data_IF_691615042994
#
_entry.id   IF_691615042994
#
_cell.length_a   1.000
_cell.length_b   1.000
_cell.length_c   1.000
_cell.angle_alpha   90.00
_cell.angle_beta   90.00
_cell.angle_gamma   90.00
#
_symmetry.space_group_name_H-M   'P 1'
#
loop_
_entity.id
_entity.type
_entity.pdbx_description
1 polymer ?
#
# COMPACT_ATOMS: atom_id res chain seq x y z
N UNK A 1 -41.62 -19.78 -41.17
CA UNK A 1 -41.01 -20.17 -40.46
C UNK A 1 -39.75 -20.01 -40.37
N UNK A 2 -38.48 -19.61 -39.26
CA UNK A 2 -37.07 -20.16 -39.22
C UNK A 2 -36.96 -19.23 -40.04
N UNK A 3 -36.50 -17.92 -40.13
CA UNK A 3 -35.16 -17.44 -41.00
C UNK A 3 -33.86 -18.14 -40.25
N UNK A 4 -32.56 -18.58 -40.88
CA UNK A 4 -31.78 -18.78 -40.15
C UNK A 4 -30.42 -17.49 -40.69
N UNK A 5 -30.64 -16.70 -39.71
CA UNK A 5 -29.30 -16.03 -39.36
C UNK A 5 -27.81 -16.67 -39.34
N UNK A 6 -26.75 -16.84 -39.96
CA UNK A 6 -25.37 -17.40 -39.73
C UNK A 6 -24.83 -15.78 -38.73
N UNK A 7 -24.33 -16.15 -37.49
CA UNK A 7 -23.53 -15.47 -36.50
C UNK A 7 -22.13 -15.33 -37.31
N UNK A 8 -21.92 -14.15 -38.19
CA UNK A 8 -20.30 -13.74 -38.32
C UNK A 8 -19.94 -13.52 -36.76
N UNK A 9 -19.04 -14.72 -36.10
CA UNK A 9 -18.36 -14.07 -35.30
C UNK A 9 -17.07 -12.98 -35.97
N UNK A 10 -17.52 -11.76 -35.50
CA UNK A 10 -15.77 -10.87 -35.67
C UNK A 10 -14.90 -11.00 -34.43
N UNK A 11 -14.27 -11.83 -34.33
CA UNK A 11 -12.87 -11.34 -33.65
C UNK A 11 -12.09 -10.53 -34.18
N UNK A 12 -12.85 -9.36 -33.68
CA UNK A 12 -12.01 -8.02 -33.28
C UNK A 12 -10.91 -8.25 -32.29
N UNK A 13 -9.72 -8.12 -33.09
CA UNK A 13 -8.34 -7.93 -32.07
C UNK A 13 -8.69 -6.80 -31.61
N UNK A 14 -8.91 -6.79 -29.63
CA UNK A 14 -8.75 -6.06 -29.09
C UNK A 14 -7.77 -6.01 -28.11
N UNK A 15 -7.00 -5.14 -28.78
CA UNK A 15 -5.91 -4.62 -29.13
C UNK A 15 -6.24 -3.19 -27.68
N UNK A 16 -6.87 -3.57 -26.52
CA UNK A 16 -8.10 -2.21 -25.88
C UNK A 16 -6.98 -1.88 -25.51
N UNK A 17 -6.46 -0.71 -26.22
CA UNK A 17 -5.88 0.89 -24.74
C UNK A 17 -6.82 0.85 -23.70
N UNK A 18 -6.01 0.66 -22.64
CA UNK A 18 -6.76 0.35 -20.94
C UNK A 18 -7.15 1.91 -20.53
N UNK A 19 -8.84 1.68 -20.86
CA UNK A 19 -9.50 2.88 -19.94
C UNK A 19 -10.09 2.62 -18.69
N UNK A 20 -9.60 2.66 -17.57
CA UNK A 20 -9.92 2.29 -16.31
C UNK A 20 -11.52 2.48 -15.89
N UNK A 21 -11.98 1.15 -15.49
CA UNK A 21 -13.08 1.31 -14.90
C UNK A 21 -13.60 2.32 -13.91
N UNK A 22 -14.61 3.23 -13.80
CA UNK A 22 -14.92 4.35 -13.22
C UNK A 22 -15.93 3.81 -12.10
N UNK A 23 -16.46 2.44 -12.40
CA UNK A 23 -17.75 2.49 -12.02
C UNK A 23 -17.66 0.86 -10.72
N UNK A 24 -16.56 0.34 -10.86
CA UNK A 24 -16.27 -1.09 -9.97
C UNK A 24 -15.06 -0.59 -8.68
N UNK A 25 -14.30 0.68 -8.65
CA UNK A 25 -13.96 0.84 -7.85
C UNK A 25 -13.23 0.25 -6.44
N UNK A 26 -12.65 -1.62 -7.72
CA UNK A 26 -12.07 -2.15 -5.95
C UNK A 26 -10.81 -1.40 -5.44
N UNK A 27 -11.33 -1.48 -4.03
CA UNK A 27 -10.48 -1.02 -2.79
C UNK A 27 -8.85 -1.29 -2.67
N UNK A 28 -7.98 -0.33 -3.88
CA UNK A 28 -7.03 -0.80 -3.52
C UNK A 28 -6.24 -0.04 -2.56
N UNK A 29 -5.23 -0.76 -1.59
CA UNK A 29 -4.51 -0.23 -0.34
C UNK A 29 -5.87 0.61 0.89
N UNK A 30 -4.92 1.07 1.60
CA UNK A 30 -5.83 1.58 2.83
C UNK A 30 -6.47 3.05 2.73
N UNK A 31 -7.01 3.42 1.98
CA UNK A 31 -7.81 5.13 1.57
C UNK A 31 -7.75 5.78 2.97
N UNK A 32 -7.65 4.98 4.22
CA UNK A 32 -7.35 6.08 5.64
C UNK A 32 -6.41 5.79 6.22
N UNK A 33 -5.70 6.94 6.56
CA UNK A 33 -4.61 6.61 7.94
C UNK A 33 -4.50 7.52 8.61
N UNK A 34 -4.77 7.14 9.67
CA UNK A 34 -4.92 8.27 10.88
C UNK A 34 -3.70 7.77 12.00
N UNK A 35 -3.37 9.14 13.14
CA UNK A 35 -2.49 9.14 14.42
C UNK A 35 -3.90 9.81 15.48
N UNK A 36 -2.63 9.87 16.34
CA UNK A 36 -3.21 10.78 17.41
C UNK A 36 -3.65 12.17 17.20
N UNK A 37 -3.11 12.50 16.79
CA UNK A 37 -3.04 14.14 16.06
C UNK A 37 -3.78 14.51 14.41
N UNK A 38 -3.90 13.73 13.85
CA UNK A 38 -4.64 13.52 12.28
C UNK A 38 -5.07 12.61 11.90
N UNK A 39 -6.08 12.46 11.13
CA UNK A 39 -6.55 12.05 10.06
C UNK A 39 -6.41 12.25 8.84
N UNK A 40 -6.10 11.40 7.63
CA UNK A 40 -6.32 11.66 6.02
C UNK A 40 -7.22 10.59 5.52
N UNK A 41 -8.16 11.02 4.97
CA UNK A 41 -8.80 10.10 3.92
C UNK A 41 -8.75 10.45 2.66
N UNK A 42 -8.16 9.73 1.70
CA UNK A 42 -8.26 10.16 -0.05
C UNK A 42 -9.49 9.62 -0.37
N UNK A 43 -9.89 10.41 -1.62
CA UNK A 43 -11.45 10.76 -2.24
C UNK A 43 -10.98 11.14 -3.25
N UNK A 44 -11.03 9.68 -4.49
CA UNK A 44 -10.61 9.62 -5.58
C UNK A 44 -12.16 9.91 -6.77
N UNK A 45 -13.41 10.20 -5.97
CA UNK A 45 -14.30 10.55 -6.36
C UNK A 45 -14.18 11.83 -7.46
N UNK A 46 -13.44 12.56 -7.13
CA UNK A 46 -13.13 13.81 -7.59
C UNK A 46 -11.41 14.10 -9.05
N UNK A 47 -11.74 14.91 -10.11
CA UNK A 47 -10.48 15.30 -10.70
C UNK A 47 -9.91 16.58 -10.43
N UNK A 48 -8.46 16.43 -9.86
CA UNK A 48 -7.85 15.79 -9.23
C UNK A 48 -8.17 15.16 -7.74
N UNK A 49 -7.82 14.03 -7.60
CA UNK A 49 -8.39 13.79 -6.51
C UNK A 49 -8.09 14.46 -5.33
N UNK A 50 -9.33 14.15 -4.26
CA UNK A 50 -8.66 15.18 -3.00
C UNK A 50 -8.60 14.44 -1.94
N UNK A 51 -7.99 14.86 -0.48
CA UNK A 51 -7.60 14.17 0.21
C UNK A 51 -8.46 15.14 1.82
N UNK A 52 -9.07 14.27 2.67
CA UNK A 52 -9.73 15.04 3.61
C UNK A 52 -9.02 14.83 5.04
N UNK A 53 -8.49 16.12 5.19
CA UNK A 53 -7.71 16.21 6.37
C UNK A 53 -8.69 16.34 7.74
N UNK A 54 -8.65 15.65 8.83
CA UNK A 54 -8.95 16.14 9.99
C UNK A 54 -7.85 15.76 11.46
N UNK A 55 -8.01 16.85 12.13
CA UNK A 55 -6.87 17.21 12.92
C UNK A 55 -8.20 17.08 14.64
N UNK A 56 -6.86 16.67 14.75
CA UNK A 56 -7.81 16.30 16.88
C UNK A 56 -8.46 15.63 16.95
N UNK A 57 -8.32 14.31 16.05
CA UNK A 57 -9.52 13.15 15.44
C UNK A 57 -10.17 12.76 17.08
N UNK A 58 -8.92 12.74 18.16
CA UNK A 58 -9.89 12.09 19.25
C UNK A 58 -9.47 13.10 20.19
N UNK A 59 -8.99 14.23 20.30
CA UNK A 59 -8.56 15.23 21.33
C UNK A 59 -9.39 16.67 20.88
N UNK A 60 -9.53 16.98 22.13
CA UNK A 60 -9.94 18.46 22.30
C UNK A 60 -10.80 19.03 20.57
N UNK A 61 -12.37 18.67 21.09
CA UNK A 61 -13.36 19.46 20.01
C UNK A 61 -13.14 20.95 19.58
N UNK A 62 -12.62 21.64 20.08
CA UNK A 62 -12.33 22.80 20.16
C UNK A 62 -11.22 23.36 19.25
N UNK A 63 -10.44 22.34 19.10
CA UNK A 63 -9.15 22.32 18.03
C UNK A 63 -9.80 21.56 16.93
N UNK A 64 -9.98 20.38 16.79
CA UNK A 64 -11.21 19.89 16.16
C UNK A 64 -11.24 20.40 14.59
N UNK A 65 -10.33 20.31 13.52
CA UNK A 65 -10.52 20.56 12.14
C UNK A 65 -10.57 19.95 11.13
N UNK A 66 -11.52 20.30 10.44
CA UNK A 66 -11.47 19.18 9.00
C UNK A 66 -11.67 20.46 7.94
N UNK A 67 -10.83 19.52 6.89
CA UNK A 67 -10.95 20.50 5.51
C UNK A 67 -10.43 19.45 4.46
N UNK A 68 -10.94 19.93 3.23
CA UNK A 68 -10.15 19.11 1.93
C UNK A 68 -9.36 19.92 1.18
N UNK A 69 -7.99 19.33 0.82
CA UNK A 69 -7.05 19.71 0.18
C UNK A 69 -7.22 19.22 -1.23
N UNK A 70 -6.61 19.45 -2.02
CA UNK A 70 -6.24 18.80 -3.29
C UNK A 70 -5.00 19.22 -3.91
N UNK A 71 -4.24 18.08 -4.23
CA UNK A 71 -3.13 17.99 -4.65
C UNK A 71 -2.93 18.98 -6.45
N UNK A 72 -2.72 20.53 -6.53
CA UNK A 72 -2.47 21.40 -7.92
C UNK A 72 -2.13 20.33 -9.25
N UNK A 73 -1.17 19.50 -9.09
CA UNK A 73 -0.66 18.79 -10.51
C UNK A 73 -1.35 17.13 -9.99
N UNK A 74 -2.23 16.63 -9.40
CA UNK A 74 -2.49 15.18 -9.36
C UNK A 74 -3.57 15.67 -10.19
N UNK A 75 -3.64 15.64 -11.54
CA UNK A 75 -4.67 15.70 -12.67
C UNK A 75 -4.58 14.31 -13.26
N UNK A 76 -5.62 13.44 -13.29
CA UNK A 76 -5.93 11.58 -13.92
C UNK A 76 -4.46 10.94 -13.18
N UNK A 77 -4.73 10.75 -11.99
CA UNK A 77 -3.81 10.36 -11.04
C UNK A 77 -5.29 9.34 -9.95
N UNK A 78 -5.06 8.57 -9.97
CA UNK A 78 -5.68 7.48 -8.83
C UNK A 78 -4.87 7.27 -7.64
N UNK A 79 -5.21 7.67 -6.46
CA UNK A 79 -4.54 7.26 -5.21
C UNK A 79 -4.91 6.21 -4.92
N UNK A 80 -3.66 4.70 -4.43
CA UNK A 80 -3.98 3.34 -4.17
C UNK A 80 -3.62 4.07 -2.45
N UNK A 81 -2.77 4.10 -1.82
CA UNK A 81 -2.69 4.50 -0.54
C UNK A 81 -2.04 5.39 0.35
N UNK A 82 -2.90 5.47 1.61
CA UNK A 82 -2.24 6.82 2.34
C UNK A 82 -1.12 6.22 3.31
N UNK A 83 -0.64 6.49 4.16
CA UNK A 83 0.06 6.64 5.43
C UNK A 83 0.88 7.40 6.08
N UNK A 84 0.35 7.37 7.26
CA UNK A 84 1.21 8.59 8.09
C UNK A 84 1.83 7.74 9.53
N UNK A 85 2.74 8.14 10.23
CA UNK A 85 3.79 7.50 10.86
C UNK A 85 2.82 7.81 12.33
N UNK A 86 2.70 6.32 12.77
CA UNK A 86 1.97 6.54 14.44
C UNK A 86 2.40 6.93 15.09
N UNK A 87 3.95 7.54 15.19
CA UNK A 87 4.42 8.50 16.48
C UNK A 87 4.74 9.88 16.10
N UNK A 88 4.18 10.45 14.56
CA UNK A 88 4.45 11.68 14.25
C UNK A 88 3.92 12.83 15.86
N UNK A 89 4.46 14.08 15.70
CA UNK A 89 4.17 15.22 17.08
C UNK A 89 2.77 15.63 16.39
N UNK A 90 2.08 16.40 17.18
CA UNK A 90 1.27 17.15 16.80
C UNK A 90 2.23 18.27 15.83
N UNK A 91 3.45 18.76 16.05
CA UNK A 91 4.26 19.88 14.98
C UNK A 91 4.23 19.03 13.59
N UNK A 92 4.64 17.46 13.27
CA UNK A 92 5.22 17.25 12.95
C UNK A 92 3.90 16.38 11.75
N UNK A 93 3.21 16.82 11.04
CA UNK A 93 1.61 17.15 10.67
C UNK A 93 1.65 16.26 8.56
N UNK A 94 2.04 15.58 9.03
CA UNK A 94 2.86 14.97 7.03
C UNK A 94 2.57 13.47 6.86
N UNK A 95 1.74 13.46 5.61
CA UNK A 95 1.30 12.30 5.01
C UNK A 95 2.10 11.82 3.68
N UNK A 96 2.19 10.15 3.61
CA UNK A 96 2.57 10.10 2.28
C UNK A 96 1.29 9.56 1.72
N UNK A 97 1.46 9.10 0.27
CA UNK A 97 0.11 8.61 -0.46
C UNK A 97 0.95 7.86 -2.12
N UNK A 98 0.48 6.77 -2.22
CA UNK A 98 0.76 6.49 -3.68
C UNK A 98 -0.26 6.02 -4.28
N UNK A 99 0.33 5.90 -5.40
CA UNK A 99 -0.87 5.49 -6.54
C UNK A 99 -0.49 5.73 -8.28
N UNK A 100 -1.35 5.41 -9.24
CA UNK A 100 -0.93 5.48 -11.06
C UNK A 100 -1.90 6.96 -11.08
N UNK A 101 -0.98 6.91 -12.51
CA UNK A 101 -1.47 7.52 -13.58
C UNK A 101 -2.70 7.01 -14.10
N UNK A 102 -3.76 7.97 -14.96
CA UNK A 102 -4.61 7.33 -15.35
C UNK A 102 -4.77 7.26 -16.57
N UNK A 103 -5.24 6.59 -17.94
CA UNK A 103 -5.85 7.06 -19.19
C UNK A 103 -4.36 6.79 -19.69
N UNK A 104 -3.85 5.67 -19.82
CA UNK A 104 -2.51 5.02 -20.58
C UNK A 104 -1.20 5.84 -20.31
N UNK A 105 -1.20 6.95 -19.26
CA UNK A 105 -0.32 7.62 -18.80
C UNK A 105 0.65 6.30 -18.08
N UNK A 106 2.14 6.74 -18.29
CA UNK A 106 2.84 5.39 -17.75
C UNK A 106 3.44 6.35 -16.14
N UNK A 107 3.07 5.53 -14.95
CA UNK A 107 3.71 5.56 -13.70
C UNK A 107 3.01 5.94 -12.68
N UNK A 108 3.65 4.67 -11.61
CA UNK A 108 3.72 4.90 -10.13
C UNK A 108 4.02 5.94 -10.21
N UNK A 109 3.48 6.68 -9.20
CA UNK A 109 4.08 7.54 -8.26
C UNK A 109 4.03 7.74 -6.57
N UNK A 110 4.87 7.99 -5.90
CA UNK A 110 4.82 8.29 -4.18
C UNK A 110 4.75 10.06 -4.34
N UNK A 111 3.76 10.17 -3.25
CA UNK A 111 4.00 11.51 -2.64
C UNK A 111 4.00 12.11 -1.77
N UNK A 112 4.38 13.22 -1.25
CA UNK A 112 4.49 13.68 0.47
C UNK A 112 3.34 15.25 0.20
N UNK A 113 2.59 15.11 1.59
CA UNK A 113 2.07 16.38 2.00
C UNK A 113 2.65 16.87 3.14
N UNK A 114 2.71 17.82 2.86
CA UNK A 114 3.53 18.01 4.53
C UNK A 114 2.79 19.60 5.16
N UNK A 115 2.18 19.80 6.32
CA UNK A 115 1.41 20.84 6.78
C UNK A 115 2.25 21.56 7.75
N UNK A 116 2.47 22.95 7.00
CA UNK A 116 3.83 23.59 7.76
C UNK A 116 2.76 24.69 8.80
N UNK A 117 1.72 24.62 9.06
CA UNK A 117 0.64 25.60 9.74
C UNK A 117 0.95 25.20 11.78
N UNK A 118 0.76 26.56 11.90
CA UNK A 118 0.49 26.69 13.83
C UNK A 118 -0.45 26.50 13.50
N UNK A 119 -0.44 25.41 15.23
CA UNK A 119 -1.92 25.19 16.02
C UNK A 119 -2.61 25.86 16.23
N UNK A 120 -2.25 27.67 16.30
CA UNK A 120 -3.58 28.70 16.26
C UNK A 120 -3.91 29.09 15.52
N UNK A 121 -3.58 28.83 13.70
CA UNK A 121 -4.36 29.54 12.72
C UNK A 121 -5.57 28.99 12.27
N UNK A 122 -7.09 30.10 12.47
CA UNK A 122 -8.23 29.26 12.77
C UNK A 122 -8.50 29.42 10.95
N UNK A 123 -7.49 29.47 10.12
CA UNK A 123 -7.35 29.98 8.49
C UNK A 123 -7.12 28.47 8.56
N UNK A 124 -8.04 28.17 6.94
CA UNK A 124 -8.35 26.99 6.10
C UNK A 124 -7.20 26.48 5.26
N UNK A 125 -7.25 25.07 5.56
CA UNK A 125 -6.15 24.34 5.12
C UNK A 125 -5.32 24.40 3.69
N UNK A 126 -5.38 25.48 3.18
CA UNK A 126 -5.00 25.62 1.77
C UNK A 126 -3.66 26.47 2.01
N UNK A 127 -3.16 27.12 2.97
CA UNK A 127 -2.41 28.37 2.89
C UNK A 127 -0.74 27.72 3.40
N UNK A 128 -0.81 26.39 3.92
CA UNK A 128 0.40 26.66 4.58
C UNK A 128 0.69 25.11 4.39
N UNK A 129 0.44 24.01 3.11
CA UNK A 129 0.61 23.18 2.62
C UNK A 129 1.86 23.06 1.34
N UNK A 130 2.96 22.12 1.82
CA UNK A 130 3.99 21.94 0.71
C UNK A 130 3.70 20.45 0.03
N UNK A 131 3.76 20.25 -1.35
CA UNK A 131 3.44 18.83 -2.07
C UNK A 131 4.51 18.58 -2.24
N UNK A 132 4.92 17.69 -2.54
CA UNK A 132 5.54 16.49 -3.44
C UNK A 132 5.87 15.89 -3.84
N UNK A 133 5.80 15.11 -4.84
CA UNK A 133 5.61 14.28 -5.64
C UNK A 133 6.54 13.74 -6.51
N UNK A 134 7.02 12.22 -6.68
CA UNK A 134 8.17 11.69 -7.21
C UNK A 134 7.64 10.38 -8.55
N UNK A 135 7.98 10.21 -9.46
CA UNK A 135 7.23 9.19 -10.38
C UNK A 135 8.15 7.95 -10.73
N UNK A 136 8.16 6.58 -10.82
CA UNK A 136 8.39 6.12 -11.28
C UNK A 136 7.75 5.47 -12.88
N UNK A 137 8.53 6.49 -13.77
CA UNK A 137 8.29 6.37 -14.89
C UNK A 137 8.48 5.32 -15.82
N UNK A 138 9.46 4.48 -15.53
CA UNK A 138 9.73 2.86 -15.96
C UNK A 138 8.14 1.63 -15.33
N UNK A 139 7.97 1.66 -14.23
CA UNK A 139 6.52 0.91 -13.97
C UNK A 139 5.71 1.07 -14.62
N UNK A 140 4.95 -0.10 -15.24
CA UNK A 140 3.83 -0.01 -15.30
C UNK A 140 2.52 -0.61 -14.19
N UNK A 141 1.09 -0.23 -14.63
CA UNK A 141 0.14 -0.72 -13.76
C UNK A 141 0.63 -1.60 -12.78
N UNK A 142 0.33 -1.20 -11.50
CA UNK A 142 1.14 -2.35 -10.53
C UNK A 142 -0.23 -2.18 -9.15
N UNK A 143 -1.56 -3.55 -9.34
CA UNK A 143 -3.10 -3.51 -8.76
C UNK A 143 -2.10 -3.80 -7.18
N UNK A 144 -0.85 -4.60 -6.79
CA UNK A 144 -0.66 -5.24 -5.76
C UNK A 144 0.79 -3.82 -5.15
N UNK A 145 0.50 -2.88 -5.45
CA UNK A 145 1.32 -1.97 -4.78
C UNK A 145 0.97 -1.15 -3.43
N UNK A 146 2.04 -1.86 -2.29
CA UNK A 146 1.42 -1.08 -1.18
C UNK A 146 2.18 -0.53 -0.61
N UNK A 147 2.19 0.56 0.97
CA UNK A 147 2.70 1.40 1.61
C UNK A 147 2.99 1.45 2.56
N UNK A 148 4.20 1.33 3.17
CA UNK A 148 4.39 1.11 4.68
C UNK A 148 5.23 2.53 4.94
N UNK A 149 5.11 3.28 6.36
CA UNK A 149 5.53 4.14 6.64
C UNK A 149 5.82 4.04 7.88
N UNK A 150 7.45 4.30 8.49
CA UNK A 150 7.66 4.25 9.75
C UNK A 150 7.13 4.99 10.64
N UNK A 151 7.33 4.50 12.33
CA UNK A 151 6.35 5.36 12.98
C UNK A 151 6.82 6.73 13.37
N UNK A 152 7.76 7.38 12.60
CA UNK A 152 7.77 8.83 12.95
C UNK A 152 7.36 9.39 11.61
N UNK A 153 7.27 8.80 10.47
CA UNK A 153 6.76 9.53 9.05
C UNK A 153 8.00 9.71 8.75
N UNK A 154 9.78 9.64 8.71
CA UNK A 154 10.52 9.91 8.37
C UNK A 154 10.56 9.13 6.99
N UNK A 155 10.52 8.06 6.42
CA UNK A 155 10.57 7.20 5.32
C UNK A 155 9.49 6.05 5.39
N UNK A 156 9.33 6.48 3.98
CA UNK A 156 8.71 6.02 3.80
C UNK A 156 8.72 4.24 2.45
N UNK A 157 7.84 3.22 3.00
CA UNK A 157 8.45 2.00 2.15
C UNK A 157 7.52 1.85 0.91
N UNK A 158 7.76 2.07 0.01
CA UNK A 158 6.49 0.95 -1.54
C UNK A 158 7.11 0.05 -1.94
N UNK A 159 6.12 -1.41 -2.13
CA UNK A 159 6.46 -2.73 -1.99
C UNK A 159 5.52 -2.89 -3.56
N UNK A 160 5.86 -3.47 -4.34
CA UNK A 160 5.31 -4.09 -5.34
C UNK A 160 5.77 -5.41 -5.85
N UNK A 161 5.29 -6.08 -6.79
CA UNK A 161 6.04 -7.51 -7.18
C UNK A 161 7.45 -7.04 -8.45
N UNK A 162 7.41 -5.57 -8.96
CA UNK A 162 8.38 -5.05 -9.58
C UNK A 162 9.08 -4.03 -9.39
N UNK A 163 8.82 -3.61 -8.11
CA UNK A 163 9.45 -2.29 -7.64
C UNK A 163 9.55 -2.43 -5.98
N UNK A 164 10.63 -1.84 -5.17
CA UNK A 164 10.91 -1.43 -3.74
C UNK A 164 11.52 0.03 -4.28
N UNK A 165 10.35 0.59 -3.55
CA UNK A 165 11.09 2.12 -3.09
C UNK A 165 11.38 2.95 -1.62
N UNK A 166 12.10 3.77 -1.48
CA UNK A 166 12.28 4.05 -0.70
C UNK A 166 12.44 5.82 -0.89
N UNK A 167 11.46 6.53 -0.02
CA UNK A 167 10.45 7.83 -0.03
C UNK A 167 11.21 9.02 1.58
N UNK A 168 12.31 9.36 1.32
CA UNK A 168 12.62 10.37 2.45
C UNK A 168 11.77 11.74 2.84
N UNK A 169 11.24 12.04 3.64
CA UNK A 169 10.51 13.10 4.23
C UNK A 169 11.44 14.25 3.92
N UNK A 170 12.84 14.19 4.47
CA UNK A 170 13.52 15.40 4.42
C UNK A 170 14.50 15.35 3.20
N UNK A 171 14.60 14.18 2.67
CA UNK A 171 15.35 14.62 0.82
C UNK A 171 14.04 14.57 -0.10
N UNK A 172 13.16 15.29 -0.49
CA UNK A 172 12.14 14.58 -1.43
C UNK A 172 12.45 14.66 -2.90
N UNK A 173 13.53 15.39 -3.11
CA UNK A 173 14.08 15.09 -4.35
C UNK A 173 14.56 13.70 -4.99
N UNK A 174 15.29 12.66 -3.66
CA UNK A 174 15.78 11.73 -4.01
C UNK A 174 14.82 10.51 -3.65
N UNK A 175 14.74 9.84 -4.39
CA UNK A 175 13.40 8.30 -4.85
C UNK A 175 14.46 7.47 -4.78
N UNK A 176 14.87 6.52 -4.01
CA UNK A 176 15.20 5.24 -4.67
C UNK A 176 14.53 4.10 -4.57
N UNK A 177 14.89 3.22 -5.89
CA UNK A 177 14.33 2.46 -6.26
C UNK A 177 15.14 1.27 -6.84
N UNK A 178 14.78 -0.28 -6.68
CA UNK A 178 15.04 -1.02 -7.23
C UNK A 178 14.19 -2.50 -7.80
N UNK A 179 14.44 -3.06 -8.42
CA UNK A 179 13.67 -4.12 -9.02
C UNK A 179 13.15 -4.97 -8.00
N UNK A 180 11.80 -5.10 -8.03
CA UNK A 180 11.48 -5.81 -6.83
C UNK A 180 11.75 -7.74 -6.81
N UNK A 181 12.04 -7.91 -8.03
CA UNK A 181 12.12 -9.76 -7.87
C UNK A 181 13.68 -9.80 -7.43
N UNK A 182 14.51 -8.88 -6.79
CA UNK A 182 15.38 -9.02 -6.37
C UNK A 182 15.73 -8.70 -5.08
N UNK A 183 14.39 -8.28 -4.57
CA UNK A 183 14.49 -7.83 -2.98
C UNK A 183 13.89 -9.30 -2.35
N UNK A 184 13.13 -10.02 -3.20
CA UNK A 184 12.14 -11.31 -2.42
C UNK A 184 12.98 -12.24 -2.18
N UNK A 185 13.00 -13.53 -1.42
CA UNK A 185 13.46 -14.66 -1.76
C UNK A 185 12.66 -15.49 -2.64
N UNK A 186 11.22 -15.09 -3.60
CA UNK A 186 11.03 -15.51 -4.54
C UNK A 186 10.50 -14.76 -5.02
N UNK A 187 10.75 -14.59 -6.60
CA UNK A 187 10.54 -13.42 -7.57
C UNK A 187 8.80 -13.42 -7.68
N UNK A 188 8.19 -14.44 -7.64
CA UNK A 188 7.03 -14.68 -7.29
C UNK A 188 5.89 -13.78 -6.68
N UNK A 189 6.74 -13.15 -5.43
CA UNK A 189 6.09 -12.70 -4.24
C UNK A 189 5.07 -11.38 -4.74
N UNK A 190 3.99 -11.27 -4.22
CA UNK A 190 3.12 -10.34 -4.51
C UNK A 190 2.41 -9.77 -3.24
N UNK A 191 3.04 -8.48 -2.66
CA UNK A 191 2.59 -8.00 -1.36
C UNK A 191 1.42 -7.48 -1.26
N UNK A 192 0.66 -7.49 -0.23
CA UNK A 192 -0.89 -7.38 -0.07
C UNK A 192 -0.52 -6.90 1.59
N UNK A 193 -0.11 -6.87 2.79
CA UNK A 193 -0.24 -6.09 3.53
C UNK A 193 1.21 -6.10 4.04
N UNK A 194 1.29 -5.10 4.51
CA UNK A 194 3.09 -4.46 5.41
C UNK A 194 2.50 -3.54 6.70
N UNK A 195 3.63 -3.50 7.58
CA UNK A 195 3.35 -2.69 8.83
C UNK A 195 5.36 -2.68 8.83
N UNK A 196 5.84 -1.59 9.60
CA UNK A 196 7.13 -1.19 9.62
C UNK A 196 7.05 -0.47 10.68
N UNK A 197 8.26 -0.91 11.58
CA UNK A 197 8.70 -0.39 12.84
C UNK A 197 10.39 0.31 12.16
N UNK A 198 10.81 1.15 13.39
CA UNK A 198 12.22 1.81 13.29
C UNK A 198 13.48 1.14 13.07
N UNK A 199 12.78 -0.82 12.88
CA UNK A 199 14.57 -1.15 12.79
C UNK A 199 13.82 -2.04 12.13
N UNK A 200 12.60 -2.92 12.14
CA UNK A 200 12.31 -4.11 11.01
C UNK A 200 11.24 -3.79 10.52
N UNK A 201 10.29 -4.57 9.40
CA UNK A 201 9.03 -4.67 9.15
C UNK A 201 8.64 -5.91 8.76
N UNK A 202 7.42 -6.04 8.85
CA UNK A 202 7.04 -7.77 8.41
C UNK A 202 6.14 -7.58 7.02
N UNK A 203 5.96 -8.07 6.06
CA UNK A 203 5.38 -7.73 4.77
C UNK A 203 5.07 -9.44 4.44
N UNK A 204 3.29 -9.18 4.11
CA UNK A 204 2.54 -10.88 4.10
C UNK A 204 2.14 -10.48 2.72
N UNK A 205 1.69 -11.60 2.03
CA UNK A 205 1.56 -11.40 0.76
C UNK A 205 1.45 -13.08 0.05
N UNK A 206 1.01 -13.08 -1.60
CA UNK A 206 1.57 -14.74 -2.28
C UNK A 206 2.94 -14.80 -2.83
N UNK A 207 3.62 -16.13 -3.08
CA UNK A 207 4.15 -16.73 -3.47
C UNK A 207 3.37 -17.10 -4.89
N UNK A 208 3.75 -17.86 -6.00
CA UNK A 208 3.33 -18.93 -6.98
C UNK A 208 4.11 -20.19 -6.61
N UNK A 209 3.40 -20.99 -6.47
CA UNK A 209 3.43 -22.63 -6.52
C UNK A 209 3.59 -23.59 -7.52
N UNK A 210 5.20 -23.25 -7.67
CA UNK A 210 6.14 -23.80 -8.91
C UNK A 210 5.36 -25.07 -9.46
N UNK A 211 5.01 -25.99 -8.32
CA UNK A 211 4.71 -27.14 -8.66
C UNK A 211 2.88 -27.77 -9.10
N UNK A 212 2.51 -26.28 -9.54
CA UNK A 212 0.83 -26.78 -9.68
C UNK A 212 0.20 -26.82 -10.66
N UNK A 213 0.02 -27.51 -11.21
CA UNK A 213 -0.67 -27.65 -12.44
C UNK A 213 -1.94 -26.64 -12.81
N UNK A 214 -2.12 -26.16 -11.99
CA UNK A 214 -3.52 -25.32 -12.00
C UNK A 214 -3.24 -23.78 -11.46
N UNK A 215 -2.00 -23.03 -11.45
CA UNK A 215 -1.37 -22.07 -11.29
C UNK A 215 -2.04 -21.74 -9.45
N UNK A 216 -1.39 -22.55 -8.72
CA UNK A 216 -1.61 -21.85 -7.35
C UNK A 216 -0.67 -20.91 -6.39
N UNK A 217 -1.55 -20.08 -5.49
CA UNK A 217 -0.79 -19.55 -4.96
C UNK A 217 -0.72 -19.60 -3.24
N UNK A 218 0.45 -19.64 -3.13
CA UNK A 218 0.40 -19.99 -1.40
C UNK A 218 0.89 -18.77 -0.66
N UNK A 219 0.38 -18.77 0.69
CA UNK A 219 0.40 -17.21 1.19
C UNK A 219 2.09 -17.38 1.79
N UNK A 220 2.85 -16.03 2.11
CA UNK A 220 3.90 -16.19 3.04
C UNK A 220 3.91 -14.76 3.86
N UNK A 221 4.76 -14.84 4.80
CA UNK A 221 5.13 -13.70 5.66
C UNK A 221 6.38 -13.64 6.02
N UNK A 222 7.14 -12.37 5.26
CA UNK A 222 8.53 -12.31 5.11
C UNK A 222 8.77 -11.41 6.57
N UNK A 223 9.99 -11.08 7.77
CA UNK A 223 10.26 -10.65 8.42
C UNK A 223 11.68 -9.59 7.20
N UNK A 224 11.04 -8.14 7.54
CA UNK A 224 12.36 -7.42 6.65
C UNK A 224 13.10 -6.57 7.83
N UNK A 225 14.22 -6.95 7.77
CA UNK A 225 15.39 -5.55 8.44
C UNK A 225 15.82 -4.83 7.60
N UNK A 226 15.97 -3.50 7.98
CA UNK A 226 16.28 -2.25 7.35
C UNK A 226 17.67 -2.14 8.36
N UNK A 227 18.77 -2.64 7.08
CA UNK A 227 19.96 -2.24 7.50
C UNK A 227 20.53 -0.81 7.53
N UNK A 228 21.52 -0.68 8.26
CA UNK A 228 22.05 0.96 8.36
C UNK A 228 22.10 1.66 6.93
N UNK A 229 21.58 1.48 5.82
CA UNK A 229 21.47 1.61 4.25
C UNK A 229 19.89 1.71 3.69
N UNK A 230 19.45 1.93 5.28
CA UNK A 230 17.60 1.80 4.78
C UNK A 230 17.30 0.43 3.54
N UNK A 231 18.02 -0.36 3.35
CA UNK A 231 17.34 -1.27 2.23
C UNK A 231 16.67 -2.30 3.11
N UNK A 232 15.83 -3.00 2.50
CA UNK A 232 15.04 -4.23 3.37
C UNK A 232 15.38 -5.14 2.66
N UNK A 233 16.13 -5.96 3.63
CA UNK A 233 16.47 -7.02 3.83
C UNK A 233 15.47 -8.12 3.98
N UNK A 234 15.11 -9.37 3.50
CA UNK A 234 14.47 -10.26 4.03
C UNK A 234 15.47 -11.35 4.38
N UNK A 235 15.48 -11.43 6.13
CA UNK A 235 15.82 -12.08 7.07
C UNK A 235 15.06 -13.38 7.66
N UNK A 236 13.71 -13.72 7.50
CA UNK A 236 13.49 -14.66 8.05
C UNK A 236 11.71 -14.84 6.65
N UNK A 237 11.03 -16.53 7.12
CA UNK A 237 9.96 -16.20 6.37
C UNK A 237 9.00 -17.44 7.75
N UNK A 238 8.03 -17.28 7.45
CA UNK A 238 6.79 -17.98 7.43
C UNK A 238 5.67 -18.08 6.25
N UNK A 239 5.65 -19.40 6.04
CA UNK A 239 4.53 -20.21 5.40
C UNK A 239 3.61 -21.04 5.74
N UNK A 240 2.27 -19.92 6.31
CA UNK A 240 0.90 -20.46 6.34
C UNK A 240 0.69 -21.36 5.34
N UNK A 241 -0.22 -22.95 5.85
CA UNK A 241 -0.73 -23.69 4.90
C UNK A 241 -2.41 -23.49 4.86
N UNK A 242 -2.58 -22.67 3.87
CA UNK A 242 -4.15 -23.12 3.52
C UNK A 242 -4.72 -24.51 3.33
N UNK A 243 -5.75 -25.01 3.72
CA UNK A 243 -6.54 -26.12 3.70
C UNK A 243 -6.28 -26.95 2.40
N UNK A 244 -5.71 -27.85 2.00
CA UNK A 244 -5.37 -28.04 0.75
C UNK A 244 -6.81 -28.68 0.28
N UNK A 245 -7.75 -28.48 -1.14
CA UNK A 245 -8.58 -29.31 -1.43
C UNK A 245 -10.11 -28.24 -0.78
N UNK A 246 -9.83 -27.24 0.16
CA UNK A 246 -11.06 -26.32 0.30
C UNK A 246 -10.92 -25.11 -0.33
N UNK A 247 -12.26 -24.08 -0.28
CA UNK A 247 -12.41 -23.24 0.03
C UNK A 247 -11.31 -22.10 -0.07
N UNK A 248 -10.35 -22.57 1.23
CA UNK A 248 -9.24 -21.67 1.42
C UNK A 248 -8.13 -20.92 0.44
N UNK A 249 -7.99 -22.75 -0.25
CA UNK A 249 -7.04 -22.64 -1.00
C UNK A 249 -7.72 -22.26 -2.90
N UNK A 250 -8.40 -22.42 -2.49
CA UNK A 250 -9.47 -21.44 -3.80
C UNK A 250 -9.21 -19.87 -3.77
N UNK A 251 -9.24 -19.52 -2.45
CA UNK A 251 -9.09 -17.87 -2.39
C UNK A 251 -7.84 -17.61 -2.82
N UNK A 252 -6.74 -18.06 -2.13
CA UNK A 252 -5.47 -17.78 -2.81
C UNK A 252 -5.05 -17.26 -3.97
N UNK A 253 -5.80 -18.18 -4.49
CA UNK A 253 -5.58 -18.01 -6.39
C UNK A 253 -7.02 -16.74 -6.77
N UNK A 254 -7.78 -16.54 -6.02
CA UNK A 254 -9.01 -15.49 -6.54
C UNK A 254 -7.85 -14.08 -6.33
N UNK A 255 -7.29 -14.09 -4.82
CA UNK A 255 -6.89 -12.55 -4.32
C UNK A 255 -5.77 -12.72 -5.01
N UNK A 256 -4.87 -13.13 -4.65
CA UNK A 256 -3.37 -13.14 -5.93
C UNK A 256 -3.28 -12.73 -6.68
N UNK A 257 -4.47 -13.43 -8.14
CA UNK A 257 -4.83 -12.69 -9.39
C UNK A 257 -5.55 -11.99 -9.56
N UNK A 258 -6.30 -11.12 -8.59
CA UNK A 258 -7.19 -10.37 -8.55
C UNK A 258 -6.94 -9.71 -6.94
N UNK A 259 -6.47 -8.43 -6.64
CA UNK A 259 -6.49 -7.80 -5.76
C UNK A 259 -7.93 -7.63 -5.25
N UNK A 260 -8.31 -8.18 -3.92
CA UNK A 260 -9.71 -8.03 -3.57
C UNK A 260 -9.54 -7.52 -1.69
N UNK A 261 -9.44 -6.06 -1.55
CA UNK A 261 -9.37 -5.59 -0.43
C UNK A 261 -10.56 -6.16 0.90
N UNK A 262 -11.52 -6.71 0.54
CA UNK A 262 -12.24 -7.32 1.40
C UNK A 262 -11.98 -8.79 2.27
N UNK A 263 -10.49 -9.52 1.82
CA UNK A 263 -10.35 -10.60 2.13
C UNK A 263 -8.44 -11.65 2.13
N UNK A 264 -7.90 -10.19 1.83
CA UNK A 264 -6.58 -10.66 2.09
C UNK A 264 -6.20 -10.89 3.22
N UNK A 265 -5.30 -9.67 4.02
CA UNK A 265 -3.99 -9.60 4.75
C UNK A 265 -3.88 -8.09 5.47
N UNK A 266 -3.60 -8.83 6.84
CA UNK A 266 -3.03 -7.22 7.74
C UNK A 266 -1.98 -7.63 8.41
N UNK A 267 -1.15 -6.59 8.57
CA UNK A 267 -0.09 -6.84 9.63
C UNK A 267 -0.03 -5.40 10.69
N UNK A 268 0.40 -6.00 11.96
CA UNK A 268 0.91 -5.03 12.80
C UNK A 268 1.53 -5.36 13.17
N UNK A 269 2.94 -4.51 13.55
CA UNK A 269 3.92 -4.38 14.85
C UNK A 269 3.92 -3.61 16.16
N UNK A 270 3.78 -4.06 17.50
CA UNK A 270 3.72 -3.10 18.43
C UNK A 270 4.79 -2.81 18.84
N UNK A 271 5.06 -1.96 20.00
CA UNK A 271 6.27 -1.33 20.20
C UNK A 271 7.58 -2.35 20.81
N UNK A 272 6.45 -3.73 21.54
CA UNK A 272 7.32 -4.67 22.22
C UNK A 272 8.02 -5.47 20.74
N UNK A 273 7.80 -5.59 20.10
CA UNK A 273 7.94 -6.44 18.86
C UNK A 273 7.45 -7.53 18.32
N UNK A 274 6.10 -7.28 19.19
CA UNK A 274 4.86 -8.55 18.80
C UNK A 274 4.45 -7.97 17.75
N UNK A 275 4.01 -9.10 16.57
CA UNK A 275 4.06 -8.89 15.61
C UNK A 275 2.61 -9.90 15.37
N UNK A 276 1.53 -9.05 14.63
CA UNK A 276 0.30 -9.80 14.34
C UNK A 276 0.30 -9.56 13.05
N UNK A 277 -0.27 -10.97 12.29
CA UNK A 277 -0.88 -10.89 10.71
C UNK A 277 -2.31 -11.81 11.04
N UNK A 278 -2.91 -10.83 10.29
CA UNK A 278 -3.99 -11.39 9.90
C UNK A 278 -4.06 -11.93 8.61
N UNK A 279 -5.23 -13.11 8.32
CA UNK A 279 -5.20 -14.15 7.33
C UNK A 279 -6.50 -14.08 7.29
N UNK A 280 -7.09 -13.35 6.41
CA UNK A 280 -8.71 -13.86 6.66
C UNK A 280 -9.02 -15.24 5.59
N UNK A 281 -8.88 -14.95 4.40
CA UNK A 281 -9.11 -16.30 3.79
C UNK A 281 -8.70 -17.82 4.10
N UNK A 282 -7.84 -17.71 4.78
CA UNK A 282 -7.86 -18.69 6.23
C UNK A 282 -8.44 -18.67 7.03
N UNK A 283 -8.76 -17.93 7.72
CA UNK A 283 -9.57 -17.73 9.06
C UNK A 283 -8.35 -17.91 10.09
N UNK A 284 -7.03 -17.77 10.00
CA UNK A 284 -6.16 -17.41 10.58
C UNK A 284 -5.47 -15.84 11.34
N UNK A 285 -5.31 -15.80 12.49
CA UNK A 285 -4.33 -14.91 12.90
C UNK A 285 -3.02 -15.44 13.77
N UNK A 286 -2.12 -14.51 13.22
CA UNK A 286 -0.42 -15.59 14.00
C UNK A 286 -0.25 -14.22 14.81
N UNK A 287 0.88 -14.37 15.84
CA UNK A 287 1.35 -13.76 16.26
C UNK A 287 2.46 -14.29 16.81
N UNK A 288 3.42 -13.01 16.55
CA UNK A 288 4.96 -13.49 16.35
C UNK A 288 5.56 -12.43 17.49
N UNK A 289 6.96 -13.30 17.99
CA UNK A 289 7.91 -12.06 18.62
C UNK A 289 8.94 -11.70 18.02
N UNK A 290 9.29 -10.63 17.88
CA UNK A 290 10.94 -10.26 17.21
C UNK A 290 11.29 -9.55 18.05
N UNK A 291 12.80 -9.85 18.26
CA UNK A 291 13.97 -8.93 19.00
C UNK A 291 14.22 -8.06 18.46
N UNK A 292 13.37 -6.87 18.74
CA UNK A 292 13.71 -5.49 18.37
C UNK A 292 15.34 -5.09 18.36
N UNK A 293 16.23 -5.63 19.11
CA UNK A 293 17.62 -5.31 18.83
C UNK A 293 18.51 -6.37 18.12
N UNK A 294 17.76 -7.36 17.50
CA UNK A 294 18.24 -7.76 16.72
C UNK A 294 17.11 -8.76 15.73
N UNK A 295 16.71 -7.95 14.82
CA UNK A 295 15.59 -8.76 14.14
C UNK A 295 15.74 -8.87 12.88
N UNK A 296 16.38 -10.53 13.99
CA UNK A 296 16.25 -12.06 12.53
C UNK A 296 15.39 -12.94 12.30
N UNK A 297 14.69 -13.11 13.10
CA UNK A 297 13.96 -14.47 13.29
C UNK A 297 12.24 -14.07 13.72
N UNK A 298 11.22 -15.16 12.57
CA UNK A 298 9.97 -14.24 13.51
C UNK A 298 10.00 -16.10 14.50
N UNK A 299 9.18 -15.58 15.91
CA UNK A 299 9.48 -16.30 17.25
C UNK A 299 7.98 -16.60 17.21
N UNK A 300 7.35 -18.25 17.09
CA UNK A 300 6.12 -18.16 17.11
C UNK A 300 5.81 -19.10 18.81
#
# INVERSE_FOLDING_TARGET
>A
MILWLPILLFIDHLTGDFIPNKNDYDAYGSKTAFNDHFLVQVQNDKNPSTFLLHFAPYENIEESLECFIYFPNLTNHYVHSVGVGRRQTQTERHFFFVGESVNDQVGAFIGLVKYNGTEKESLPCSLNLSYHLQYLHSSHYQKHYILGVDPRGLIAYGFSNEFVLIFEAQSTDTLESWNGNLTWPDASFVPHAVDISEKFGVIAGFIYRANSTNQQYDPVIYLINFNSSGHPIVVDEYKPVATPGTWQALLTNSDANTYSAKYDMSASINENGDVLVGMQFINRVFLFAVNITNPINLTY
#
